data_IF_694499010022
#
_entry.id   IF_694499010022
#
_cell.length_a   1.000
_cell.length_b   1.000
_cell.length_c   1.000
_cell.angle_alpha   90.00
_cell.angle_beta   90.00
_cell.angle_gamma   90.00
#
_symmetry.space_group_name_H-M   'P 1'
#
loop_
_entity.id
_entity.type
_entity.pdbx_description
1 polymer ?
#
# COMPACT_ATOMS: atom_id res chain seq x y z
N UNK A 1 -19.69 1.82 -13.88
CA UNK A 1 -19.49 1.73 -13.88
C UNK A 1 -18.59 1.94 -14.51
N UNK A 2 -18.57 1.79 -14.51
CA UNK A 2 -18.07 1.30 -14.84
C UNK A 2 -17.89 1.37 -15.13
N UNK A 3 -17.46 1.66 -15.33
CA UNK A 3 -16.83 1.58 -15.41
C UNK A 3 -17.22 1.19 -16.20
N UNK A 4 -16.76 1.10 -16.30
CA UNK A 4 -15.99 0.74 -16.60
C UNK A 4 -15.49 0.97 -17.45
N UNK A 5 -16.13 1.06 -17.44
CA UNK A 5 -15.93 1.42 -18.53
C UNK A 5 -15.71 1.22 -18.32
N UNK A 6 -15.93 0.92 -18.68
CA UNK A 6 -15.01 1.15 -19.57
C UNK A 6 -15.34 1.55 -19.78
N UNK A 7 -15.49 1.54 -20.39
CA UNK A 7 -15.56 1.63 -20.56
C UNK A 7 -15.03 1.76 -20.99
N UNK A 8 -15.48 2.40 -21.25
CA UNK A 8 -14.74 2.81 -21.54
C UNK A 8 -14.79 2.00 -22.51
N UNK A 9 -14.74 2.59 -23.00
CA UNK A 9 -14.25 2.59 -23.23
C UNK A 9 -13.84 2.36 -23.60
N UNK A 10 -13.54 2.53 -24.84
CA UNK A 10 -12.88 2.10 -25.08
C UNK A 10 -12.63 2.46 -25.92
N UNK A 11 -12.00 2.65 -26.54
CA UNK A 11 -11.63 2.35 -26.60
C UNK A 11 -10.90 3.02 -26.65
N UNK A 12 -11.00 3.14 -27.60
CA UNK A 12 -9.86 3.56 -27.56
C UNK A 12 -8.84 3.32 -27.68
N UNK A 13 -9.22 3.24 -27.94
CA UNK A 13 -8.33 3.39 -28.40
C UNK A 13 -7.45 2.33 -28.30
N UNK A 14 -5.84 2.83 -28.79
CA UNK A 14 -4.82 2.46 -28.70
C UNK A 14 -4.90 1.29 -27.50
N UNK A 15 -5.17 0.86 -26.67
CA UNK A 15 -4.54 0.29 -25.60
C UNK A 15 -3.93 -1.20 -25.70
N UNK A 16 -2.79 -1.13 -25.17
CA UNK A 16 -1.79 -2.20 -25.09
C UNK A 16 -2.45 -3.46 -24.32
N UNK A 17 -2.28 -5.08 -25.12
CA UNK A 17 -2.54 -5.92 -24.14
C UNK A 17 -1.85 -5.85 -23.06
N UNK A 18 -2.79 -6.02 -21.98
CA UNK A 18 -1.55 -7.08 -20.75
C UNK A 18 -1.04 -5.67 -19.71
N UNK A 19 -1.52 -4.59 -20.12
CA UNK A 19 -1.41 -3.31 -19.86
C UNK A 19 -2.14 -2.44 -19.39
N UNK A 20 -2.06 -2.14 -18.13
CA UNK A 20 -3.38 -1.00 -18.23
C UNK A 20 -4.89 -1.30 -18.11
N UNK A 21 -4.87 -2.62 -18.87
CA UNK A 21 -6.31 -3.30 -19.24
C UNK A 21 -7.26 -2.97 -18.19
N UNK A 22 -6.38 -2.96 -17.06
CA UNK A 22 -7.35 -3.03 -15.80
C UNK A 22 -7.24 -1.95 -14.94
N UNK A 23 -8.15 -1.51 -14.36
CA UNK A 23 -8.01 -0.75 -13.40
C UNK A 23 -8.35 -1.20 -12.29
N UNK A 24 -7.66 -0.84 -11.56
CA UNK A 24 -6.83 -1.60 -10.02
C UNK A 24 -7.14 -0.24 -9.25
N UNK A 25 -7.60 -0.31 -8.34
CA UNK A 25 -7.32 0.83 -6.86
C UNK A 25 -6.08 0.77 -6.46
N UNK A 26 -5.72 1.58 -6.07
CA UNK A 26 -3.94 1.76 -5.38
C UNK A 26 -4.05 1.42 -3.92
N UNK A 27 -5.42 1.05 -3.41
CA UNK A 27 -5.22 0.47 -2.00
C UNK A 27 -7.06 0.13 -1.87
N UNK A 28 -6.94 -1.36 -1.28
CA UNK A 28 -8.36 -1.45 -1.02
C UNK A 28 -8.45 -1.71 0.62
N UNK A 29 -9.58 -1.24 1.56
CA UNK A 29 -9.14 -1.59 2.82
C UNK A 29 -9.18 -2.81 3.08
N UNK A 30 -9.33 -3.13 4.57
CA UNK A 30 -9.68 -4.76 4.49
C UNK A 30 -11.02 -5.49 4.70
N UNK A 31 -11.89 -4.42 4.25
CA UNK A 31 -13.43 -4.33 4.51
C UNK A 31 -13.47 -5.29 3.08
N UNK A 32 -13.01 -4.27 2.29
CA UNK A 32 -12.95 -4.72 0.38
C UNK A 32 -12.63 -5.73 -0.18
N UNK A 33 -11.29 -5.74 0.61
CA UNK A 33 -10.32 -7.02 0.47
C UNK A 33 -10.76 -8.26 0.95
N UNK A 34 -11.51 -8.05 2.17
CA UNK A 34 -12.63 -9.48 2.86
C UNK A 34 -13.82 -9.55 1.69
N UNK A 35 -14.33 -9.13 0.86
CA UNK A 35 -15.08 -9.04 0.39
C UNK A 35 -14.78 -9.97 -0.95
N UNK A 36 -13.64 -9.50 -1.45
CA UNK A 36 -12.82 -10.27 -2.43
C UNK A 36 -12.38 -11.54 -2.21
N UNK A 37 -11.61 -11.36 -1.24
CA UNK A 37 -10.46 -12.68 -0.84
C UNK A 37 -10.84 -13.67 0.60
N UNK A 38 -12.10 -13.30 0.87
CA UNK A 38 -11.77 -13.91 2.71
C UNK A 38 -11.97 -14.96 2.61
N UNK A 39 -12.28 -15.77 1.61
CA UNK A 39 -12.16 -17.42 1.75
C UNK A 39 -10.86 -17.95 1.34
N UNK A 40 -10.33 -16.91 0.38
CA UNK A 40 -9.22 -17.40 -0.21
C UNK A 40 -7.62 -17.87 0.11
N UNK A 41 -7.67 -19.13 0.35
CA UNK A 41 -6.62 -19.61 1.49
C UNK A 41 -5.09 -19.08 1.15
N UNK A 42 -4.69 -18.97 -0.92
CA UNK A 42 -3.83 -18.32 -0.91
C UNK A 42 -3.29 -16.81 -0.33
N UNK A 43 -4.22 -15.98 -0.59
CA UNK A 43 -4.29 -14.57 -0.07
C UNK A 43 -2.98 -14.73 1.45
N UNK A 44 -2.15 -13.50 1.37
CA UNK A 44 -1.65 -13.62 2.35
C UNK A 44 -1.85 -12.35 2.65
N UNK A 45 -2.96 -12.35 4.61
CA UNK A 45 -3.39 -11.31 4.75
C UNK A 45 -2.11 -10.17 5.65
N UNK A 46 -0.88 -11.09 6.47
CA UNK A 46 -0.49 -10.06 6.96
C UNK A 46 0.41 -8.88 5.87
N UNK A 47 0.38 -9.66 4.46
CA UNK A 47 1.29 -9.09 3.43
C UNK A 47 0.25 -7.27 3.26
N UNK A 48 -0.79 -7.86 3.08
CA UNK A 48 -1.85 -7.30 2.34
C UNK A 48 -2.05 -5.77 3.42
N UNK A 49 -1.72 -6.23 4.92
CA UNK A 49 -1.93 -5.26 6.04
C UNK A 49 -0.77 -4.80 5.97
N UNK A 50 0.50 -5.11 5.67
CA UNK A 50 1.60 -4.78 5.64
C UNK A 50 1.46 -3.04 4.86
N UNK A 51 0.78 -3.07 3.62
CA UNK A 51 0.82 -2.27 2.35
C UNK A 51 -0.03 -1.32 2.63
N UNK A 52 -1.02 -1.56 3.18
CA UNK A 52 -1.92 -1.06 4.07
C UNK A 52 -1.45 -0.06 5.18
N UNK A 53 -0.39 -0.57 5.98
CA UNK A 53 -0.48 0.48 6.52
C UNK A 53 0.89 1.47 6.24
N UNK A 54 1.69 0.99 5.21
CA UNK A 54 2.90 1.99 4.38
C UNK A 54 1.95 2.90 3.96
N UNK A 55 0.43 2.84 3.34
CA UNK A 55 -0.61 4.03 2.41
C UNK A 55 -0.79 4.65 3.37
N UNK A 56 -0.72 4.49 4.71
CA UNK A 56 -0.75 5.35 6.20
C UNK A 56 -0.39 7.09 5.76
N UNK A 57 0.71 6.67 5.26
CA UNK A 57 1.86 7.71 5.00
C UNK A 57 2.10 8.51 4.01
N UNK A 58 1.44 10.13 4.27
CA UNK A 58 0.94 11.33 3.15
C UNK A 58 2.04 12.14 3.03
N UNK A 59 2.72 12.73 2.05
CA UNK A 59 3.26 13.43 1.83
C UNK A 59 2.96 14.46 2.58
N UNK A 60 4.15 15.42 2.96
CA UNK A 60 3.78 16.35 4.01
C UNK A 60 3.55 16.29 5.37
N UNK A 61 3.21 14.73 5.77
CA UNK A 61 2.54 14.63 7.02
C UNK A 61 3.29 14.21 8.08
N UNK A 62 4.78 13.90 8.05
CA UNK A 62 5.84 13.53 9.11
C UNK A 62 5.66 12.39 9.12
N UNK A 63 6.22 11.95 10.45
CA UNK A 63 5.40 10.70 11.42
C UNK A 63 4.76 10.37 12.21
N UNK A 64 4.29 8.80 12.18
CA UNK A 64 3.23 8.70 12.94
C UNK A 64 3.54 7.38 13.35
N UNK A 65 2.87 7.24 14.63
CA UNK A 65 2.56 6.49 16.08
C UNK A 65 1.87 5.38 15.61
N UNK A 66 1.86 4.36 16.48
CA UNK A 66 1.37 3.08 16.75
C UNK A 66 -0.25 3.41 16.67
N UNK A 67 -0.74 4.27 17.70
CA UNK A 67 -1.54 4.82 18.15
C UNK A 67 -3.12 5.72 16.46
N UNK A 68 -2.13 6.61 16.03
CA UNK A 68 -2.09 6.95 14.59
C UNK A 68 -2.53 6.02 13.80
N UNK A 69 -1.30 5.27 13.51
CA UNK A 69 -1.37 3.84 12.28
C UNK A 69 -2.57 3.45 12.68
N UNK A 70 -2.88 3.21 13.74
CA UNK A 70 -4.09 2.10 14.19
C UNK A 70 -5.30 2.80 13.62
N UNK A 71 -5.86 4.00 13.97
CA UNK A 71 -6.70 5.17 13.78
C UNK A 71 -6.87 4.91 12.06
N UNK A 72 -5.98 5.17 11.47
CA UNK A 72 -6.11 5.38 9.78
C UNK A 72 -6.29 4.24 9.21
N UNK A 73 -5.53 3.33 9.90
CA UNK A 73 -5.95 1.86 8.74
C UNK A 73 -7.37 1.27 9.41
N UNK A 74 -7.31 1.63 10.69
CA UNK A 74 -8.77 0.53 10.77
C UNK A 74 -7.81 -0.83 11.68
N UNK A 75 -6.32 -0.76 11.60
CA UNK A 75 -5.96 -2.23 12.04
C UNK A 75 -6.02 -2.03 13.37
N UNK A 76 -6.14 -3.04 14.44
CA UNK A 76 -6.17 -3.43 15.74
C UNK A 76 -4.49 -2.85 16.05
N UNK A 77 -4.55 -2.51 17.56
CA UNK A 77 -2.98 -1.80 17.84
C UNK A 77 -2.16 -3.47 17.74
N UNK A 78 -2.41 -4.22 18.29
CA UNK A 78 -1.67 -5.11 18.28
C UNK A 78 -0.99 -5.78 16.75
N UNK A 79 -1.74 -5.93 16.04
CA UNK A 79 -1.14 -5.79 14.39
C UNK A 79 -0.44 -4.70 13.96
N UNK A 80 -0.75 -3.63 14.56
CA UNK A 80 -0.36 -1.85 13.91
C UNK A 80 1.58 -2.65 14.45
N UNK A 81 1.63 -2.73 15.98
CA UNK A 81 2.72 -2.74 16.54
C UNK A 81 3.60 -4.16 15.88
N UNK A 82 2.87 -5.56 15.53
CA UNK A 82 3.64 -5.74 15.22
C UNK A 82 4.16 -6.19 13.17
N UNK A 83 3.67 -5.60 12.72
CA UNK A 83 3.81 -4.98 11.26
C UNK A 83 4.89 -3.35 11.31
N UNK A 84 4.79 -2.79 12.37
CA UNK A 84 6.09 -1.53 12.74
C UNK A 84 6.88 -2.45 12.87
N UNK A 85 6.74 -3.45 13.72
CA UNK A 85 8.30 -3.76 14.26
C UNK A 85 9.05 -4.80 13.20
N UNK A 86 8.19 -5.49 12.09
CA UNK A 86 8.74 -6.17 11.15
C UNK A 86 9.09 -5.27 10.01
N UNK A 87 8.54 -3.88 9.54
CA UNK A 87 8.98 -3.30 8.99
C UNK A 87 10.31 -2.05 9.31
N UNK A 88 10.62 -2.35 10.23
CA UNK A 88 11.38 -1.50 11.03
C UNK A 88 13.01 -2.45 10.93
N UNK A 89 12.37 -3.74 11.51
CA UNK A 89 13.45 -4.72 11.08
C UNK A 89 13.98 -4.82 9.77
N UNK A 90 13.05 -5.08 8.55
CA UNK A 90 13.49 -5.16 7.34
C UNK A 90 14.33 -3.91 6.97
N UNK A 91 14.45 -2.41 7.36
CA UNK A 91 14.65 -1.57 6.79
C UNK A 91 13.52 -0.53 6.24
N UNK A 92 12.65 -1.25 6.31
CA UNK A 92 11.31 0.06 5.38
C UNK A 92 10.67 0.82 6.11
N UNK A 93 10.80 0.80 7.18
CA UNK A 93 10.11 1.81 8.07
C UNK A 93 11.74 2.49 9.23
N UNK A 94 11.45 3.87 9.71
CA UNK A 94 12.62 4.18 10.21
C UNK A 94 11.84 4.58 11.69
N UNK A 95 12.19 4.35 13.23
CA UNK A 95 11.35 4.50 14.23
C UNK A 95 12.41 5.96 14.82
N UNK A 96 11.75 6.67 15.34
CA UNK A 96 12.72 7.77 15.98
C UNK A 96 12.87 7.63 17.78
N UNK A 97 14.25 7.40 18.12
CA UNK A 97 14.73 7.37 19.47
C UNK A 97 13.70 8.48 20.35
N UNK A 98 13.39 9.43 19.87
CA UNK A 98 12.95 10.42 20.28
C UNK A 98 11.57 10.25 20.99
N UNK A 99 11.16 10.03 20.39
CA UNK A 99 9.45 9.92 19.85
C UNK A 99 8.83 8.85 19.80
N UNK A 100 9.52 7.48 19.56
CA UNK A 100 8.96 6.48 18.73
C UNK A 100 8.34 6.18 17.83
N UNK A 101 7.79 7.15 17.17
CA UNK A 101 7.29 7.60 16.10
C UNK A 101 7.86 7.27 14.77
N UNK A 102 7.08 6.49 13.58
CA UNK A 102 7.77 6.01 12.24
C UNK A 102 7.23 6.75 10.91
N UNK A 103 8.73 6.69 10.02
CA UNK A 103 8.42 7.10 8.78
C UNK A 103 9.14 6.31 7.94
N UNK A 104 8.60 5.85 6.86
CA UNK A 104 9.07 5.61 5.51
C UNK A 104 10.59 5.66 5.29
N UNK A 105 10.90 4.11 5.26
CA UNK A 105 12.92 4.86 5.17
C UNK A 105 13.08 5.23 3.59
N UNK A 106 13.97 5.30 3.30
CA UNK A 106 14.45 5.61 1.54
C UNK A 106 14.25 3.85 1.12
N UNK A 107 14.65 3.28 2.04
CA UNK A 107 14.77 1.62 0.89
C UNK A 107 13.34 1.24 0.21
N UNK A 108 12.65 2.06 0.98
CA UNK A 108 11.39 1.80 -0.28
C UNK A 108 11.36 2.01 -1.26
N UNK A 109 12.44 3.48 -1.91
CA UNK A 109 12.40 3.77 -2.97
C UNK A 109 13.34 2.45 -4.02
N UNK A 110 14.42 1.47 -3.26
CA UNK A 110 14.71 0.55 -4.55
C UNK A 110 13.52 -0.19 -4.73
N UNK A 111 12.59 -0.62 -3.91
CA UNK A 111 11.63 -0.79 -4.32
C UNK A 111 10.67 -0.58 -5.72
N UNK A 112 10.52 0.59 -5.64
CA UNK A 112 10.06 1.80 -6.72
C UNK A 112 10.78 2.14 -7.75
N UNK A 113 12.10 1.92 -7.64
CA UNK A 113 13.10 2.44 -8.91
C UNK A 113 12.90 1.68 -9.75
N UNK A 114 12.64 -0.01 -10.38
CA UNK A 114 12.11 -0.74 -11.35
C UNK A 114 11.25 0.23 -12.31
N UNK A 115 10.26 0.48 -11.32
CA UNK A 115 9.09 1.02 -11.68
C UNK A 115 9.34 2.39 -12.79
N UNK A 116 9.93 2.98 -11.59
CA UNK A 116 10.05 4.23 -12.17
C UNK A 116 10.88 4.16 -13.64
N UNK A 117 12.34 3.64 -13.93
CA UNK A 117 13.49 3.33 -14.84
C UNK A 117 12.40 2.77 -16.04
N UNK A 118 11.12 1.99 -15.71
CA UNK A 118 10.78 1.18 -17.18
C UNK A 118 9.57 2.15 -17.62
N UNK A 119 9.28 3.52 -16.87
CA UNK A 119 8.27 4.43 -17.57
C UNK A 119 9.00 5.62 -17.62
N UNK A 120 9.77 5.55 -17.77
CA UNK A 120 10.99 6.47 -18.37
C UNK A 120 11.14 7.77 -17.55
N UNK A 121 10.96 7.98 -15.97
CA UNK A 121 10.56 8.79 -15.13
C UNK A 121 12.58 9.01 -14.43
N UNK A 122 13.11 10.02 -14.56
CA UNK A 122 14.40 10.10 -13.50
C UNK A 122 14.48 11.33 -12.73
#
# INVERSE_FOLDING_TARGET
>A
MATDTDAGGARRGARRPGLATRRIPLRLNDAELAARHGEDRKFVWSLARAFELLHAFRPGQGPLGNAELSARTGLPKATVTRLTYTLTQLGYLRQSEIDGRYQPSPALLAIAYPVLANIGIR
#
